data_IF_577846254316
#
_entry.id   IF_577846254316
#
_cell.length_a   1.000
_cell.length_b   1.000
_cell.length_c   1.000
_cell.angle_alpha   90.00
_cell.angle_beta   90.00
_cell.angle_gamma   90.00
#
_symmetry.space_group_name_H-M   'P 1'
#
loop_
_entity.id
_entity.type
_entity.pdbx_description
1 polymer ?
#
# COMPACT_ATOMS: atom_id res chain seq x y z
N UNK A 1 73.30 21.37 -35.62
CA UNK A 1 73.09 20.09 -35.37
C UNK A 1 73.84 19.36 -34.38
N UNK A 2 72.97 18.90 -32.86
CA UNK A 2 73.46 18.17 -32.39
C UNK A 2 71.16 17.86 -31.20
N UNK A 3 70.82 16.88 -31.19
CA UNK A 3 69.61 16.52 -30.63
C UNK A 3 70.23 16.10 -29.57
N UNK A 4 69.01 16.39 -28.31
CA UNK A 4 68.65 15.54 -27.09
C UNK A 4 67.53 16.09 -26.65
N UNK A 5 66.57 15.24 -26.86
CA UNK A 5 66.24 13.92 -26.02
C UNK A 5 65.09 14.60 -24.77
N UNK A 6 64.04 14.69 -25.33
CA UNK A 6 62.76 14.33 -24.17
C UNK A 6 62.62 13.67 -23.47
N UNK A 7 62.79 14.27 -22.26
CA UNK A 7 62.97 13.03 -21.02
C UNK A 7 61.31 13.61 -20.82
N UNK A 8 60.25 12.17 -20.87
CA UNK A 8 59.16 12.13 -19.96
C UNK A 8 59.09 12.11 -18.31
N UNK A 9 58.59 12.94 -17.84
CA UNK A 9 58.24 12.51 -16.78
C UNK A 9 56.87 12.31 -16.23
N UNK A 10 57.32 10.93 -15.66
CA UNK A 10 55.90 10.16 -15.57
C UNK A 10 55.66 10.56 -13.93
N UNK A 11 54.54 11.09 -14.16
CA UNK A 11 54.01 11.52 -12.71
C UNK A 11 52.92 10.13 -11.79
N UNK A 12 54.21 9.53 -10.66
CA UNK A 12 53.44 9.04 -10.06
C UNK A 12 52.57 9.03 -8.93
N UNK A 13 51.35 9.45 -8.97
CA UNK A 13 50.88 9.56 -8.15
C UNK A 13 50.44 8.53 -6.88
N UNK A 14 51.63 8.71 -5.61
CA UNK A 14 51.30 7.74 -4.46
C UNK A 14 50.30 8.22 -3.59
N UNK A 15 49.29 7.21 -4.08
CA UNK A 15 48.04 7.40 -2.88
C UNK A 15 48.45 6.75 -1.29
N UNK A 16 48.65 8.11 -0.52
CA UNK A 16 48.73 7.98 0.75
C UNK A 16 47.68 6.72 1.40
N UNK A 17 48.13 5.56 1.66
CA UNK A 17 46.92 4.82 2.18
C UNK A 17 47.19 5.50 4.24
N UNK A 18 46.59 5.63 4.19
CA UNK A 18 46.38 6.16 5.60
C UNK A 18 45.54 5.09 6.17
N UNK A 19 46.66 4.09 6.89
CA UNK A 19 45.90 2.87 7.69
C UNK A 19 45.28 3.65 9.10
N UNK A 20 43.46 3.79 8.92
CA UNK A 20 42.78 4.02 9.99
C UNK A 20 42.68 2.93 11.30
N UNK A 21 43.63 3.15 11.75
CA UNK A 21 44.10 1.74 12.84
C UNK A 21 42.71 2.54 13.83
N UNK A 22 41.96 1.90 13.98
CA UNK A 22 40.29 2.09 14.53
C UNK A 22 41.22 1.65 16.17
N UNK A 23 41.53 2.46 17.04
CA UNK A 23 41.18 2.04 18.30
C UNK A 23 40.21 1.69 19.19
N UNK A 24 40.29 1.31 20.38
CA UNK A 24 39.34 0.06 21.01
C UNK A 24 38.33 1.78 21.16
N UNK A 25 38.20 2.91 21.27
CA UNK A 25 37.15 4.19 21.53
C UNK A 25 36.05 4.05 19.98
N UNK A 26 37.44 3.71 18.85
CA UNK A 26 36.83 4.22 17.69
C UNK A 26 35.76 2.72 16.94
N UNK A 27 35.86 1.88 18.04
CA UNK A 27 35.27 0.35 17.42
C UNK A 27 33.95 0.37 18.06
N UNK A 28 34.12 1.02 19.49
CA UNK A 28 32.83 1.07 20.54
C UNK A 28 32.12 2.48 19.46
N UNK A 29 32.76 2.96 19.28
CA UNK A 29 31.47 4.38 18.31
C UNK A 29 31.16 4.12 17.21
N UNK A 30 31.95 3.02 16.57
CA UNK A 30 31.39 2.62 15.45
C UNK A 30 30.02 1.43 15.36
N UNK A 31 30.28 0.58 16.60
CA UNK A 31 29.20 -0.29 16.91
C UNK A 31 27.96 0.61 17.87
N UNK A 32 28.27 1.59 18.38
CA UNK A 32 27.04 2.57 19.12
C UNK A 32 26.39 2.85 17.34
N UNK A 33 26.96 3.53 16.83
CA UNK A 33 26.70 4.26 15.49
C UNK A 33 25.84 3.22 14.77
N UNK A 34 26.46 1.91 15.02
CA UNK A 34 25.63 0.61 13.73
C UNK A 34 24.63 0.50 14.07
N UNK A 35 24.83 0.09 16.07
CA UNK A 35 23.24 -0.04 16.71
C UNK A 35 22.34 1.03 17.03
N UNK A 36 22.73 2.39 16.93
CA UNK A 36 21.71 3.34 16.48
C UNK A 36 21.26 3.44 15.11
N UNK A 37 21.92 3.34 14.45
CA UNK A 37 21.01 3.88 12.98
C UNK A 37 20.55 2.49 12.40
N UNK A 38 20.71 1.31 12.91
CA UNK A 38 20.31 0.00 12.62
C UNK A 38 19.07 -0.76 14.07
N UNK A 39 18.83 0.17 14.91
CA UNK A 39 17.93 -0.48 15.91
C UNK A 39 17.04 0.82 16.40
N UNK A 40 17.57 1.51 16.06
CA UNK A 40 16.49 3.49 15.82
C UNK A 40 15.87 3.88 14.34
N UNK A 41 15.96 3.14 13.74
CA UNK A 41 15.14 3.63 12.36
C UNK A 41 13.33 3.24 13.04
N UNK A 42 13.15 4.77 13.53
CA UNK A 42 11.85 4.77 13.48
C UNK A 42 10.68 3.65 12.79
N UNK A 43 9.70 3.46 13.18
CA UNK A 43 8.64 2.25 13.19
C UNK A 43 8.30 2.95 11.91
N UNK A 44 7.89 3.93 10.82
CA UNK A 44 7.46 5.02 10.04
C UNK A 44 8.42 4.20 8.65
N UNK A 45 9.17 3.63 8.86
CA UNK A 45 10.05 3.21 7.31
C UNK A 45 8.94 1.94 7.02
N UNK A 46 8.38 1.09 7.95
CA UNK A 46 7.30 0.40 7.27
C UNK A 46 6.14 1.05 7.46
N UNK A 47 5.82 1.23 6.27
CA UNK A 47 3.93 1.54 6.00
C UNK A 47 3.05 1.16 6.85
N UNK A 48 2.71 1.72 7.87
CA UNK A 48 2.10 1.50 8.97
C UNK A 48 0.46 1.38 8.50
N UNK A 49 0.75 0.92 7.54
CA UNK A 49 -1.07 0.04 6.69
C UNK A 49 -0.66 -1.37 6.26
N UNK A 50 -1.16 -1.95 7.40
CA UNK A 50 -0.63 -3.49 6.89
C UNK A 50 -2.10 -3.92 6.17
N UNK A 51 -1.76 -4.50 5.42
CA UNK A 51 -2.91 -5.13 4.38
C UNK A 51 -3.32 -5.79 5.10
N UNK A 52 -4.84 -5.40 4.95
CA UNK A 52 -6.04 -6.36 5.44
C UNK A 52 -5.91 -7.57 5.94
N UNK A 53 -5.40 -7.98 6.93
CA UNK A 53 -5.15 -9.20 7.12
C UNK A 53 -5.90 -9.96 7.33
N UNK A 54 -5.60 -10.74 6.08
CA UNK A 54 -5.87 -11.94 5.39
C UNK A 54 -4.81 -12.74 6.04
N UNK A 55 -5.02 -13.97 5.85
CA UNK A 55 -4.77 -15.35 5.75
C UNK A 55 -5.27 -16.29 4.33
N UNK A 56 -4.18 -16.25 3.43
CA UNK A 56 -4.17 -16.67 2.18
C UNK A 56 -4.39 -18.09 2.33
N UNK A 57 -5.14 -19.24 1.85
CA UNK A 57 -4.83 -20.61 1.62
C UNK A 57 -3.79 -21.15 1.19
N UNK A 58 -2.85 -21.86 1.43
CA UNK A 58 -1.71 -22.48 0.85
C UNK A 58 -1.96 -22.75 -0.02
N UNK A 59 -1.13 -22.22 -1.42
CA UNK A 59 -1.71 -22.71 -2.90
C UNK A 59 -0.05 -23.24 -3.25
N UNK A 60 -0.56 -23.94 -3.87
CA UNK A 60 0.60 -25.54 -3.98
C UNK A 60 1.10 -25.16 -5.77
N UNK A 61 0.25 -23.80 -6.65
CA UNK A 61 0.54 -23.67 -7.98
C UNK A 61 0.46 -22.23 -7.85
N UNK A 62 1.41 -21.67 -8.40
CA UNK A 62 1.51 -19.82 -8.91
C UNK A 62 1.33 -19.66 -9.55
N UNK A 63 0.02 -19.87 -10.68
CA UNK A 63 0.19 -19.25 -12.08
C UNK A 63 -0.61 -18.03 -11.88
N UNK A 64 0.57 -17.17 -11.86
CA UNK A 64 0.70 -15.30 -11.62
C UNK A 64 0.56 -14.69 -13.02
N UNK A 65 -0.04 -15.40 -13.69
CA UNK A 65 0.05 -14.21 -15.08
C UNK A 65 -1.47 -13.35 -14.62
N UNK A 66 -0.73 -11.81 -13.93
CA UNK A 66 -1.86 -10.63 -13.65
C UNK A 66 -2.10 -9.76 -15.03
N UNK A 67 -2.71 -9.81 -15.76
CA UNK A 67 -3.47 -8.86 -16.59
C UNK A 67 -2.29 -7.80 -16.81
N UNK A 68 -1.98 -7.13 -17.49
CA UNK A 68 -0.93 -5.67 -17.48
C UNK A 68 -2.96 -4.77 -17.55
N UNK A 69 -3.37 -4.21 -16.76
CA UNK A 69 -4.31 -3.52 -16.64
C UNK A 69 -4.55 -2.96 -15.07
N UNK A 70 -5.82 -1.94 -15.03
CA UNK A 70 -5.88 -1.39 -13.40
C UNK A 70 -6.50 -2.65 -12.47
N UNK A 71 -6.32 -2.60 -11.75
CA UNK A 71 -6.72 -4.17 -10.74
C UNK A 71 -7.52 -3.62 -9.75
N UNK A 72 -9.08 -4.26 -9.32
CA UNK A 72 -9.74 -3.70 -8.24
C UNK A 72 -9.28 -5.25 -7.15
N UNK A 73 -8.92 -4.63 -6.54
CA UNK A 73 -8.90 -6.27 -5.13
C UNK A 73 -10.27 -5.96 -4.18
N UNK A 74 -10.81 -7.41 -3.90
CA UNK A 74 -11.61 -7.52 -3.05
C UNK A 74 -11.27 -8.42 -1.61
N UNK A 75 -11.43 -7.76 -0.47
CA UNK A 75 -10.57 -9.09 0.26
C UNK A 75 -11.49 -9.58 0.92
N UNK A 76 -11.87 -10.58 1.49
CA UNK A 76 -12.65 -11.26 2.23
C UNK A 76 -11.76 -11.69 3.67
N UNK A 77 -11.98 -11.41 4.67
CA UNK A 77 -11.66 -11.01 6.00
C UNK A 77 -12.77 -12.12 6.57
N UNK A 78 -12.04 -13.10 7.94
CA UNK A 78 -12.86 -13.97 9.15
C UNK A 78 -13.98 -12.65 9.43
N UNK A 79 -15.02 -13.45 9.42
CA UNK A 79 -16.78 -12.86 10.25
C UNK A 79 -17.47 -12.07 8.99
N UNK A 80 -16.86 -12.40 8.06
CA UNK A 80 -17.67 -11.36 6.54
C UNK A 80 -17.26 -10.39 6.28
N UNK A 81 -16.11 -9.66 6.86
CA UNK A 81 -15.72 -8.21 6.66
C UNK A 81 -15.23 -8.42 5.37
N UNK A 82 -15.74 -7.05 4.78
CA UNK A 82 -15.49 -7.29 3.19
C UNK A 82 -14.07 -5.70 3.35
N UNK A 83 -13.12 -5.48 2.34
CA UNK A 83 -12.41 -4.83 2.23
C UNK A 83 -12.33 -4.32 0.62
N UNK A 84 -12.17 -3.14 0.18
CA UNK A 84 -12.06 -3.08 -1.23
C UNK A 84 -11.06 -2.31 -1.59
N UNK A 85 -10.02 -2.59 -2.26
CA UNK A 85 -8.66 -1.70 -2.93
C UNK A 85 -8.84 -1.42 -4.31
N UNK A 86 -7.98 0.04 -4.81
CA UNK A 86 -7.74 -0.23 -6.28
C UNK A 86 -6.44 0.61 -6.64
N UNK A 87 -5.52 0.49 -7.22
CA UNK A 87 -4.55 1.41 -7.56
C UNK A 87 -4.59 3.17 -7.11
N UNK A 88 -4.32 3.04 -6.23
CA UNK A 88 -4.10 4.20 -5.28
C UNK A 88 -4.36 5.32 -6.70
N UNK A 89 -4.18 5.37 -7.76
CA UNK A 89 -4.56 7.08 -8.48
C UNK A 89 -5.89 6.97 -8.73
N UNK A 90 -6.60 5.72 -8.40
CA UNK A 90 -8.16 5.90 -8.76
C UNK A 90 -8.86 5.78 -7.64
N UNK A 91 -8.30 5.29 -6.78
CA UNK A 91 -8.85 4.85 -5.23
C UNK A 91 -9.42 6.38 -4.55
N UNK A 92 -8.83 7.36 -4.71
CA UNK A 92 -8.90 9.00 -3.85
C UNK A 92 -10.69 9.11 -4.82
N UNK A 93 -10.59 9.07 -6.62
CA UNK A 93 -11.73 9.39 -6.57
C UNK A 93 -12.83 8.38 -6.59
N UNK A 94 -12.52 7.20 -6.48
CA UNK A 94 -13.85 6.14 -6.19
C UNK A 94 -14.14 6.39 -4.96
N UNK A 95 -13.59 6.83 -3.96
CA UNK A 95 -14.00 7.02 -2.92
C UNK A 95 -15.11 8.03 -2.44
N UNK A 96 -14.31 9.17 -3.56
CA UNK A 96 -15.12 10.88 -3.90
C UNK A 96 -16.61 10.30 -4.06
N UNK A 97 -16.68 9.99 -4.78
CA UNK A 97 -18.19 9.85 -5.59
C UNK A 97 -18.67 8.47 -4.93
N UNK A 98 -18.40 7.94 -4.19
CA UNK A 98 -19.33 6.87 -3.85
C UNK A 98 -19.76 7.31 -1.96
N UNK A 99 -18.86 8.67 -1.64
CA UNK A 99 -18.78 9.48 -0.64
C UNK A 99 -20.18 10.55 -0.77
N UNK A 100 -20.00 11.23 -2.00
CA UNK A 100 -20.70 11.80 -2.76
C UNK A 100 -22.44 10.93 -2.41
N UNK A 101 -21.87 9.87 -3.12
CA UNK A 101 -23.92 9.40 -3.23
C UNK A 101 -24.31 9.05 -1.78
N UNK A 102 -23.80 8.66 -0.88
CA UNK A 102 -24.08 8.94 0.54
C UNK A 102 -24.51 10.52 1.58
N UNK A 103 -24.62 11.18 0.73
CA UNK A 103 -24.33 12.80 1.03
C UNK A 103 -23.21 13.39 2.18
N UNK A 104 -22.17 12.40 1.86
CA UNK A 104 -21.05 12.75 2.88
C UNK A 104 -19.97 13.77 1.86
N UNK A 105 -19.85 14.34 2.55
CA UNK A 105 -18.39 15.83 1.94
C UNK A 105 -17.54 15.32 2.59
N UNK A 106 -16.34 15.36 1.81
CA UNK A 106 -15.00 15.47 2.94
C UNK A 106 -14.25 16.67 2.35
N UNK A 107 -13.59 17.19 4.02
CA UNK A 107 -12.41 18.33 3.62
C UNK A 107 -11.34 18.33 2.52
N UNK A 108 -10.77 19.24 2.32
CA UNK A 108 -9.39 19.16 1.58
C UNK A 108 -8.15 18.55 2.51
N UNK A 109 -8.31 18.68 3.85
CA UNK A 109 -7.36 17.87 4.49
C UNK A 109 -7.97 16.22 4.51
N UNK A 110 -9.62 15.57 4.97
CA UNK A 110 -9.51 14.46 4.56
C UNK A 110 -9.26 14.07 3.34
N UNK A 111 -9.14 14.53 2.38
CA UNK A 111 -9.23 13.99 0.97
C UNK A 111 -7.43 13.72 1.30
N UNK A 112 -6.68 14.63 1.44
CA UNK A 112 -4.53 14.20 1.98
C UNK A 112 -4.65 13.22 2.47
N UNK A 113 -5.59 12.58 3.52
CA UNK A 113 -5.90 11.97 4.35
C UNK A 113 -6.54 10.44 3.60
N UNK A 114 -7.00 10.92 2.87
CA UNK A 114 -7.74 9.41 2.02
C UNK A 114 -6.70 8.85 0.87
N UNK A 115 -6.20 9.84 0.54
CA UNK A 115 -4.80 9.42 -0.66
C UNK A 115 -3.61 8.14 0.13
N UNK A 116 -3.27 8.54 1.85
CA UNK A 116 -2.49 7.82 2.25
C UNK A 116 -3.56 6.69 2.91
N UNK A 117 -4.73 6.05 2.85
CA UNK A 117 -5.08 4.66 2.83
C UNK A 117 -5.25 3.81 1.97
N UNK A 118 -4.68 2.61 2.08
CA UNK A 118 -3.88 1.75 0.80
C UNK A 118 -5.33 0.82 0.56
N UNK A 119 -6.67 0.94 1.32
CA UNK A 119 -7.78 -0.12 1.29
C UNK A 119 -9.06 0.77 1.87
N UNK A 120 -9.88 0.81 1.52
CA UNK A 120 -11.41 0.83 2.27
C UNK A 120 -11.87 -0.68 2.92
N UNK A 121 -12.17 -0.10 4.02
CA UNK A 121 -12.67 -1.06 4.94
C UNK A 121 -13.73 -0.41 6.33
N UNK A 122 -14.39 0.31 5.66
CA UNK A 122 -15.81 1.05 6.62
C UNK A 122 -16.86 1.66 5.94
N UNK A 123 -17.58 1.99 6.50
CA UNK A 123 -18.72 2.41 5.82
C UNK A 123 -18.75 3.69 5.57
N UNK A 124 -19.13 4.71 4.13
CA UNK A 124 -18.60 5.44 4.08
C UNK A 124 -19.29 6.61 4.78
N UNK A 125 -20.39 6.32 5.63
CA UNK A 125 -21.11 7.41 6.66
C UNK A 125 -19.83 7.61 7.60
N UNK A 126 -19.83 6.74 8.35
CA UNK A 126 -18.68 6.92 9.30
C UNK A 126 -16.90 7.57 8.43
N UNK A 127 -16.47 7.51 7.45
CA UNK A 127 -15.00 8.13 6.89
C UNK A 127 -14.63 9.32 7.30
N UNK A 128 -15.65 10.43 7.77
CA UNK A 128 -15.17 11.74 7.47
C UNK A 128 -15.11 11.64 9.04
N UNK A 129 -15.46 11.21 10.06
CA UNK A 129 -14.99 10.74 11.54
C UNK A 129 -13.96 9.92 11.89
N UNK A 130 -14.14 9.20 10.64
CA UNK A 130 -12.22 8.43 10.86
C UNK A 130 -11.36 9.25 10.54
N UNK A 131 -11.44 9.77 9.12
CA UNK A 131 -10.26 10.61 8.61
C UNK A 131 -9.63 11.85 9.37
N UNK A 132 -10.96 12.11 10.42
CA UNK A 132 -10.37 13.29 11.46
C UNK A 132 -9.20 12.66 12.46
N UNK A 133 -9.39 11.51 12.54
CA UNK A 133 -8.50 10.80 13.88
C UNK A 133 -7.28 11.31 13.62
N UNK A 134 -6.12 10.50 14.44
CA UNK A 134 -4.86 9.68 14.32
C UNK A 134 -4.77 8.57 14.11
N UNK A 135 -3.88 8.28 12.81
CA UNK A 135 -3.51 7.47 12.15
C UNK A 135 -3.22 5.84 12.83
N UNK A 136 -3.10 5.94 14.10
CA UNK A 136 -3.55 4.82 14.88
C UNK A 136 -4.57 4.53 15.08
N UNK A 137 -5.27 5.42 15.57
CA UNK A 137 -6.73 5.22 16.11
C UNK A 137 -7.60 4.93 14.63
N UNK A 138 -7.33 5.18 13.50
CA UNK A 138 -7.73 4.98 12.22
C UNK A 138 -7.88 3.46 12.10
N UNK A 139 -6.41 2.94 11.98
CA UNK A 139 -6.22 1.23 11.76
C UNK A 139 -7.68 0.44 12.19
N UNK A 140 -7.49 0.76 13.82
CA UNK A 140 -8.23 -0.48 14.50
C UNK A 140 -10.03 -0.03 14.00
N UNK A 141 -10.60 1.33 13.35
CA UNK A 141 -11.72 1.44 12.99
C UNK A 141 -12.06 1.08 11.60
N UNK A 142 -10.43 0.96 10.78
CA UNK A 142 -10.67 0.72 9.19
C UNK A 142 -11.02 -1.37 8.97
N UNK A 143 -11.07 -1.39 10.45
CA UNK A 143 -10.84 -3.18 10.11
C UNK A 143 -12.37 -3.53 10.78
N UNK A 144 -13.06 -2.22 10.22
CA UNK A 144 -14.62 -2.85 10.49
C UNK A 144 -14.91 -3.41 9.41
N UNK A 145 -15.23 -3.74 8.38
CA UNK A 145 -15.17 -3.37 7.11
C UNK A 145 -16.10 -2.79 6.32
N UNK A 146 -16.60 -2.87 4.76
CA UNK A 146 -17.45 -2.10 4.33
C UNK A 146 -19.13 -3.23 4.36
N UNK A 147 -19.73 -2.37 4.65
CA UNK A 147 -20.81 -3.17 4.35
C UNK A 147 -21.13 -3.38 3.06
N UNK A 148 -21.95 -4.96 3.01
CA UNK A 148 -22.18 -5.74 1.64
C UNK A 148 -23.33 -6.68 1.58
N UNK A 149 -24.20 -6.20 2.86
CA UNK A 149 -25.38 -6.57 2.62
C UNK A 149 -26.41 -6.10 1.95
N UNK A 150 -27.78 -7.48 1.58
CA UNK A 150 -28.35 -6.79 0.74
C UNK A 150 -29.35 -5.42 0.73
N UNK A 151 -29.19 -4.74 2.40
CA UNK A 151 -30.35 -3.69 2.19
C UNK A 151 -29.17 -2.85 2.27
N UNK A 152 -28.29 -2.66 2.54
CA UNK A 152 -26.76 -1.66 2.36
C UNK A 152 -25.73 -2.12 1.17
N UNK A 153 -25.79 -2.14 0.06
CA UNK A 153 -24.58 -2.96 -0.20
C UNK A 153 -23.00 -1.69 -1.34
N UNK A 154 -22.83 -1.35 0.06
CA UNK A 154 -21.71 -0.06 -0.29
C UNK A 154 -20.41 -0.42 -1.50
N UNK A 155 -20.36 -1.97 -1.34
CA UNK A 155 -19.42 -2.87 -2.02
C UNK A 155 -19.76 -2.80 -3.45
N UNK A 156 -20.88 -3.08 -4.04
CA UNK A 156 -21.62 -2.83 -5.37
C UNK A 156 -21.43 -1.55 -6.01
N UNK A 157 -21.55 -0.50 -5.38
CA UNK A 157 -21.68 0.81 -5.64
C UNK A 157 -19.79 1.54 -5.66
N UNK A 158 -18.91 1.05 -4.91
CA UNK A 158 -17.53 0.92 -5.03
C UNK A 158 -16.99 0.33 -6.37
N UNK A 159 -17.47 -0.59 -6.88
CA UNK A 159 -17.23 -1.41 -7.88
C UNK A 159 -17.83 -0.89 -9.27
N UNK A 160 -19.22 -0.36 -9.30
CA UNK A 160 -19.18 0.77 -10.03
C UNK A 160 -18.25 2.06 -10.28
N UNK A 161 -17.88 2.68 -9.40
CA UNK A 161 -17.90 4.00 -9.08
C UNK A 161 -16.29 3.23 -9.76
N UNK A 162 -15.70 2.88 -9.57
CA UNK A 162 -14.35 2.08 -9.70
C UNK A 162 -14.24 1.92 -11.48
N UNK A 163 -15.53 1.10 -11.83
CA UNK A 163 -15.28 0.45 -13.26
C UNK A 163 -15.84 1.96 -14.21
N UNK A 164 -16.77 2.81 -13.73
CA UNK A 164 -16.54 3.98 -14.17
C UNK A 164 -15.78 4.94 -14.50
N UNK A 165 -14.86 5.21 -13.54
CA UNK A 165 -14.10 6.38 -13.45
C UNK A 165 -12.91 5.62 -14.22
N UNK A 166 -12.65 4.24 -14.06
CA UNK A 166 -11.37 3.62 -14.92
C UNK A 166 -11.66 3.77 -16.47
N UNK A 167 -13.04 3.28 -16.79
CA UNK A 167 -13.59 3.15 -18.14
C UNK A 167 -13.04 4.58 -18.68
N UNK A 168 -13.39 5.86 -17.74
CA UNK A 168 -13.45 7.30 -18.63
C UNK A 168 -11.61 7.40 -18.40
N UNK A 169 -11.27 6.78 -17.69
CA UNK A 169 -9.55 7.49 -18.20
C UNK A 169 -8.59 6.70 -18.96
N UNK A 170 -9.14 4.96 -18.78
CA UNK A 170 -8.26 3.98 -19.47
C UNK A 170 -8.79 3.31 -20.51
N UNK A 171 -10.21 3.69 -21.22
CA UNK A 171 -10.94 3.01 -22.23
C UNK A 171 -11.13 1.40 -21.62
N UNK A 172 -10.57 1.50 -20.21
CA UNK A 172 -11.06 -0.20 -20.54
C UNK A 172 -11.43 -0.48 -19.06
N UNK A 173 -12.19 -1.70 -18.80
CA UNK A 173 -13.05 -1.78 -17.51
C UNK A 173 -11.27 -2.88 -16.66
N UNK A 174 -11.57 -2.17 -15.15
CA UNK A 174 -10.49 -2.85 -13.98
C UNK A 174 -11.02 -3.94 -14.04
N UNK A 175 -9.90 -5.22 -14.20
CA UNK A 175 -9.80 -6.35 -13.47
C UNK A 175 -10.25 -6.71 -11.77
N UNK A 176 -11.08 -7.51 -11.86
CA UNK A 176 -11.35 -7.28 -9.97
C UNK A 176 -10.57 -8.98 -9.96
N UNK A 177 -9.87 -9.13 -8.92
CA UNK A 177 -9.53 -9.55 -7.99
C UNK A 177 -10.18 -10.23 -6.42
N UNK A 178 -10.22 -11.08 -6.18
CA UNK A 178 -10.92 -11.85 -5.07
C UNK A 178 -9.74 -12.58 -4.53
N UNK A 179 -9.51 -11.43 -3.18
CA UNK A 179 -8.96 -12.82 -2.14
C UNK A 179 -9.31 -13.09 -1.13
N UNK A 180 -10.16 -14.37 -0.51
CA UNK A 180 -10.51 -14.67 0.74
C UNK A 180 -9.63 -15.72 1.86
N UNK A 181 -9.95 -15.75 2.78
CA UNK A 181 -9.40 -15.77 4.56
C UNK A 181 -9.75 -17.31 4.24
N UNK A 182 -8.00 -18.12 4.69
CA UNK A 182 -8.43 -19.61 4.61
C UNK A 182 -9.02 -19.86 5.48
N UNK A 183 -9.60 -19.45 6.55
CA UNK A 183 -10.70 -19.71 7.49
C UNK A 183 -12.12 -19.71 7.25
N UNK A 184 -12.14 -19.28 6.11
CA UNK A 184 -13.82 -19.19 6.06
C UNK A 184 -14.25 -19.93 5.21
N UNK A 185 -15.56 -20.37 5.07
CA UNK A 185 -16.13 -21.16 4.81
C UNK A 185 -16.55 -20.62 3.21
N UNK A 186 -16.61 -21.65 2.64
CA UNK A 186 -17.20 -21.55 0.91
C UNK A 186 -18.25 -20.85 1.08
N UNK A 187 -19.90 -21.06 1.93
CA UNK A 187 -20.97 -20.99 1.74
C UNK A 187 -20.64 -18.91 1.70
N UNK A 188 -20.26 -18.67 3.10
CA UNK A 188 -19.52 -17.39 3.06
C UNK A 188 -19.10 -16.33 1.96
N UNK A 189 -18.39 -17.02 0.91
CA UNK A 189 -17.62 -16.50 -0.22
C UNK A 189 -19.04 -16.75 -1.43
N UNK A 190 -19.43 -17.58 -1.29
CA UNK A 190 -20.55 -17.94 -2.46
C UNK A 190 -21.57 -16.39 -3.04
N UNK A 191 -21.55 -16.02 -2.07
CA UNK A 191 -23.41 -14.61 -1.81
C UNK A 191 -22.03 -14.08 -3.11
N UNK A 192 -21.08 -13.45 -2.85
CA UNK A 192 -20.24 -12.83 -3.63
C UNK A 192 -20.61 -12.77 -4.96
N UNK A 193 -20.49 -14.05 -5.68
CA UNK A 193 -20.69 -14.02 -7.23
C UNK A 193 -22.18 -13.76 -7.47
N UNK A 194 -23.30 -13.63 -6.49
CA UNK A 194 -24.15 -13.40 -7.22
C UNK A 194 -24.41 -11.76 -7.02
N UNK A 195 -23.57 -11.15 -7.27
CA UNK A 195 -23.26 -9.50 -7.30
C UNK A 195 -22.23 -9.35 -8.98
N UNK A 196 -21.65 -10.62 -9.36
CA UNK A 196 -21.35 -10.11 -10.75
C UNK A 196 -22.27 -11.09 -11.99
#
# INVERSE_FOLDING_TARGET
>A
MYNISIASKHLSYRFRRTSFELGPVGIIGATILLLVTTFLPSPSVYAFWPEPPIRLPFSTRSICSLRMGVQSTISLVKHGRVFFSIDDKYQTAVIEKVAKQHGVQLSATQMAELQQLPYLGLDFRKLPKVLSLTRFKRYDLLKAGIPASLANNQLSECIEAAESIVMDKTSSKPDIYIRADAGMPYAQVKWLWGFF
#
